data_IF_403498521624
#
_entry.id   IF_403498521624
#
_cell.length_a   1.000
_cell.length_b   1.000
_cell.length_c   1.000
_cell.angle_alpha   90.00
_cell.angle_beta   90.00
_cell.angle_gamma   90.00
#
_symmetry.space_group_name_H-M   'P 1'
#
loop_
_entity.id
_entity.type
_entity.pdbx_description
1 polymer ?
#
# COMPACT_ATOMS: atom_id res chain seq x y z
N UNK A 1 22.96 35.59 -8.85
CA UNK A 1 22.15 35.15 -8.06
C UNK A 1 21.88 33.84 -7.89
N UNK A 2 22.61 32.74 -7.45
CA UNK A 2 22.48 31.54 -7.71
C UNK A 2 21.37 30.76 -6.64
N UNK A 3 20.02 30.62 -7.27
CA UNK A 3 19.13 30.24 -7.06
C UNK A 3 19.82 28.47 -6.44
N UNK A 4 19.90 28.67 -4.93
CA UNK A 4 19.88 27.50 -4.46
C UNK A 4 18.93 26.12 -4.66
N UNK A 5 18.66 25.57 -5.36
CA UNK A 5 17.57 24.55 -5.62
C UNK A 5 18.26 23.53 -4.38
N UNK A 6 17.55 23.81 -3.03
CA UNK A 6 17.49 22.72 -1.95
C UNK A 6 16.78 21.81 -2.97
N UNK A 7 17.71 20.61 -3.36
CA UNK A 7 17.38 19.49 -3.75
C UNK A 7 17.70 19.01 -1.91
N UNK A 8 16.38 18.80 -1.46
CA UNK A 8 15.88 17.81 -0.18
C UNK A 8 16.89 16.87 -0.51
N UNK A 9 18.12 16.47 0.05
CA UNK A 9 18.76 15.10 0.18
C UNK A 9 18.15 14.15 1.30
N UNK A 10 17.31 13.72 0.90
CA UNK A 10 16.73 12.87 1.23
C UNK A 10 17.65 11.84 1.36
N UNK A 11 18.13 11.57 2.95
CA UNK A 11 19.12 10.93 3.54
C UNK A 11 18.95 9.30 3.00
N UNK A 12 19.92 8.21 2.57
CA UNK A 12 19.77 6.91 2.63
C UNK A 12 19.19 6.27 3.84
N UNK A 13 18.70 6.92 5.09
CA UNK A 13 18.36 6.71 6.36
C UNK A 13 16.90 6.96 6.26
N UNK A 14 16.26 7.87 5.84
CA UNK A 14 15.02 8.31 5.29
C UNK A 14 14.28 7.34 4.25
N UNK A 15 15.02 7.03 3.22
CA UNK A 15 14.79 6.18 2.71
C UNK A 15 14.32 4.81 3.35
N UNK A 16 15.37 4.14 3.79
CA UNK A 16 15.70 2.95 4.26
C UNK A 16 14.27 3.08 5.56
N UNK A 17 14.07 3.66 6.49
CA UNK A 17 12.93 4.21 7.02
C UNK A 17 11.61 4.11 6.70
N UNK A 18 11.28 4.44 5.13
CA UNK A 18 10.03 4.27 4.40
C UNK A 18 9.64 2.95 3.85
N UNK A 19 11.37 2.37 3.49
CA UNK A 19 10.84 1.25 2.67
C UNK A 19 10.58 -0.16 4.65
N UNK A 20 11.31 0.44 5.19
CA UNK A 20 10.65 -0.83 6.63
C UNK A 20 9.35 -0.21 7.17
N UNK A 21 9.06 0.78 7.00
CA UNK A 21 7.76 1.20 7.03
C UNK A 21 6.71 0.84 5.87
N UNK A 22 7.07 1.05 5.00
CA UNK A 22 6.32 -0.17 3.87
C UNK A 22 6.21 -1.91 3.73
N UNK A 23 7.15 -2.19 4.59
CA UNK A 23 7.41 -3.50 4.71
C UNK A 23 6.18 -4.00 5.67
N UNK A 24 6.38 -3.11 7.20
CA UNK A 24 5.58 -3.34 8.07
C UNK A 24 3.56 -3.03 7.78
N UNK A 25 3.75 -2.58 6.97
CA UNK A 25 2.03 -1.76 6.35
C UNK A 25 1.00 -3.36 6.72
N UNK A 26 0.82 -3.56 7.54
CA UNK A 26 -0.96 -4.52 7.66
C UNK A 26 -1.63 -3.58 8.07
N UNK A 27 -2.53 -4.15 7.28
CA UNK A 27 -4.28 -2.83 6.83
C UNK A 27 -5.34 -4.21 6.74
N UNK A 28 -5.78 -4.59 7.79
CA UNK A 28 -7.28 -5.15 7.31
C UNK A 28 -8.09 -4.15 6.63
N UNK A 29 -8.76 -4.83 5.94
CA UNK A 29 -9.75 -4.15 4.65
C UNK A 29 -10.63 -5.40 4.71
N UNK A 30 -12.13 -5.41 5.03
CA UNK A 30 -13.50 -6.00 4.34
C UNK A 30 -13.48 -5.50 3.53
N UNK A 31 -14.59 -6.46 2.27
CA UNK A 31 -14.59 -6.27 1.57
C UNK A 31 -15.75 -7.54 0.94
N UNK A 32 -17.07 -7.37 -0.31
CA UNK A 32 -18.34 -8.03 -0.40
C UNK A 32 -17.43 -8.39 -1.84
N UNK A 33 -17.14 -9.89 -2.05
CA UNK A 33 -16.16 -10.21 -3.24
C UNK A 33 -17.46 -10.59 -4.88
N UNK A 34 -18.94 -10.52 -3.72
CA UNK A 34 -19.44 -10.77 -5.78
C UNK A 34 -19.92 -8.83 -5.59
N UNK A 35 -19.63 -8.12 -4.53
CA UNK A 35 -20.02 -6.59 -5.81
C UNK A 35 -18.32 -5.77 -5.59
N UNK A 36 -18.04 -5.64 -6.87
CA UNK A 36 -16.70 -4.84 -7.54
C UNK A 36 -16.69 -3.21 -7.26
N UNK A 37 -18.10 -2.65 -6.33
CA UNK A 37 -18.07 -1.77 -5.37
C UNK A 37 -17.21 -1.77 -4.48
N UNK A 38 -17.88 -2.55 -3.60
CA UNK A 38 -16.81 -2.67 -2.41
C UNK A 38 -15.39 -2.97 -2.83
N UNK A 39 -15.49 -3.76 -3.73
CA UNK A 39 -14.09 -4.71 -3.66
C UNK A 39 -12.64 -2.96 -3.89
N UNK A 40 -13.71 -2.47 -4.94
CA UNK A 40 -13.11 -0.93 -5.52
C UNK A 40 -13.00 -0.14 -4.00
N UNK A 41 -13.64 -0.11 -3.15
CA UNK A 41 -13.60 0.61 -2.34
C UNK A 41 -12.47 0.51 -1.42
N UNK A 42 -12.27 -1.33 -1.03
CA UNK A 42 -11.50 -1.69 -0.23
C UNK A 42 -10.10 -1.60 -0.92
N UNK A 43 -9.40 -1.21 -2.08
CA UNK A 43 -8.74 -1.14 -2.91
C UNK A 43 -8.28 0.58 -2.44
N UNK A 44 -9.19 1.01 -2.56
CA UNK A 44 -8.55 2.79 -2.50
C UNK A 44 -8.42 3.15 -0.69
N UNK A 45 -9.31 2.01 -0.25
CA UNK A 45 -9.24 2.83 1.26
C UNK A 45 -7.22 1.98 1.76
N UNK A 46 -7.09 0.99 1.28
CA UNK A 46 -5.66 0.46 1.26
C UNK A 46 -4.51 1.62 0.76
N UNK A 47 -4.86 1.93 -0.62
CA UNK A 47 -4.12 2.72 -1.63
C UNK A 47 -4.11 4.14 -0.17
N UNK A 48 -5.61 4.41 0.35
CA UNK A 48 -5.22 5.62 1.27
C UNK A 48 -4.41 5.91 2.64
N UNK A 49 -4.59 4.66 2.91
CA UNK A 49 -3.90 3.96 3.84
C UNK A 49 -2.40 4.06 3.84
N UNK A 50 -1.56 3.80 2.75
CA UNK A 50 -0.37 3.66 2.63
C UNK A 50 -0.21 5.06 2.51
N UNK A 51 -0.96 5.62 1.16
CA UNK A 51 -0.47 7.46 1.32
C UNK A 51 -0.60 8.40 2.28
N UNK A 52 -1.50 8.12 3.89
CA UNK A 52 -1.30 8.67 4.88
C UNK A 52 0.27 8.50 5.35
N UNK A 53 0.04 7.22 5.47
CA UNK A 53 1.02 6.74 6.49
C UNK A 53 2.66 7.38 6.27
N UNK A 54 3.08 7.42 4.66
CA UNK A 54 4.18 7.75 3.89
C UNK A 54 3.92 9.31 3.40
N UNK A 55 2.94 10.02 3.60
CA UNK A 55 2.76 11.59 3.23
C UNK A 55 3.78 11.81 3.90
N UNK A 56 4.96 11.82 4.56
CA UNK A 56 6.17 12.71 4.78
C UNK A 56 7.53 12.03 4.24
N UNK A 57 7.44 11.10 3.21
CA UNK A 57 8.51 10.70 2.80
C UNK A 57 8.20 10.37 1.28
N UNK A 58 6.97 11.37 0.85
CA UNK A 58 6.55 11.79 -0.58
C UNK A 58 7.93 12.44 -1.54
N UNK A 59 8.02 12.36 -2.27
CA UNK A 59 9.10 12.83 -3.73
C UNK A 59 10.38 11.95 -4.19
N UNK A 60 10.68 11.01 -3.16
CA UNK A 60 12.24 10.09 -3.61
C UNK A 60 11.30 9.47 -4.57
N UNK A 61 12.10 9.15 -5.57
CA UNK A 61 11.35 7.91 -6.92
C UNK A 61 11.70 6.81 -6.02
N UNK A 62 12.43 6.66 -5.31
CA UNK A 62 12.51 5.24 -4.85
C UNK A 62 11.45 4.56 -3.97
N UNK A 63 11.07 6.00 -3.16
CA UNK A 63 10.04 5.43 -2.43
C UNK A 63 8.48 5.44 -2.73
N UNK A 64 8.55 6.44 -4.13
CA UNK A 64 7.39 6.23 -4.94
C UNK A 64 7.13 4.79 -5.54
N UNK A 65 8.35 4.64 -5.76
CA UNK A 65 8.00 3.14 -6.98
C UNK A 65 8.06 1.97 -5.89
N UNK A 66 8.33 2.03 -4.15
CA UNK A 66 8.20 0.93 -3.68
C UNK A 66 6.80 0.97 -3.27
N UNK A 67 6.19 2.32 -2.81
CA UNK A 67 4.52 2.42 -2.90
C UNK A 67 3.33 1.67 -3.82
N UNK A 68 4.14 1.98 -5.16
CA UNK A 68 3.37 1.49 -6.30
C UNK A 68 3.51 0.02 -6.36
N UNK A 69 4.42 -0.74 -5.80
CA UNK A 69 4.55 -2.09 -5.59
C UNK A 69 3.46 -2.73 -5.19
N UNK A 70 4.01 -2.27 -4.06
CA UNK A 70 3.08 -2.86 -2.38
C UNK A 70 1.44 -2.75 -2.65
N UNK A 71 1.22 -1.26 -3.74
CA UNK A 71 -0.67 -1.21 -3.95
C UNK A 71 -0.88 -2.06 -4.70
N UNK A 72 -0.04 -2.46 -6.05
CA UNK A 72 -0.07 -3.35 -6.90
C UNK A 72 -0.18 -4.67 -6.27
N UNK A 73 0.54 -5.35 -5.49
CA UNK A 73 1.10 -6.38 -5.04
C UNK A 73 -0.80 -6.45 -3.83
N UNK A 74 -0.82 -5.52 -3.16
CA UNK A 74 -2.34 -5.98 -2.52
C UNK A 74 -3.48 -5.78 -3.49
N UNK A 75 -3.31 -5.01 -4.51
CA UNK A 75 -4.78 -4.60 -5.56
C UNK A 75 -4.61 -6.05 -6.47
N UNK A 76 -4.05 -7.04 -6.85
CA UNK A 76 -3.62 -8.37 -6.64
C UNK A 76 -4.21 -9.42 -6.24
N UNK A 77 -3.99 -9.32 -4.47
CA UNK A 77 -4.33 -9.97 -3.37
C UNK A 77 -5.59 -9.69 -3.23
N UNK A 78 -6.31 -8.57 -3.28
CA UNK A 78 -7.56 -8.83 -2.94
C UNK A 78 -8.63 -9.01 -4.93
N UNK A 79 -7.86 -8.84 -5.30
CA UNK A 79 -8.68 -9.22 -6.66
C UNK A 79 -8.49 -11.26 -6.55
N UNK A 80 -7.68 -11.44 -6.24
CA UNK A 80 -7.18 -13.43 -6.17
C UNK A 80 -8.53 -13.56 -5.16
N UNK A 81 -8.56 -12.60 -4.03
CA UNK A 81 -9.02 -13.48 -3.27
C UNK A 81 -10.69 -13.35 -3.66
N UNK A 82 -10.77 -11.73 -3.84
CA UNK A 82 -12.60 -12.27 -5.05
C UNK A 82 -12.86 -12.77 -6.11
N UNK A 83 -11.39 -13.21 -6.81
CA UNK A 83 -11.82 -14.45 -7.32
C UNK A 83 -11.89 -15.51 -7.28
N UNK A 84 -11.43 -16.13 -5.59
CA UNK A 84 -11.08 -17.11 -5.31
C UNK A 84 -12.41 -17.79 -4.36
N UNK A 85 -13.59 -17.84 -5.04
CA UNK A 85 -14.80 -17.83 -4.78
C UNK A 85 -15.16 -19.25 -4.54
N UNK A 86 -14.21 -20.09 -4.19
CA UNK A 86 -14.80 -21.80 -3.75
C UNK A 86 -14.78 -21.68 -2.00
N UNK A 87 -15.97 -21.96 -2.03
CA UNK A 87 -16.57 -22.26 -0.60
C UNK A 87 -15.54 -21.67 0.81
N UNK A 88 -15.50 -21.23 1.27
CA UNK A 88 -15.18 -21.09 2.94
C UNK A 88 -16.44 -20.06 3.43
N UNK A 89 -17.58 -20.43 4.30
CA UNK A 89 -18.50 -19.13 5.11
C UNK A 89 -17.48 -19.08 6.40
N UNK A 90 -17.35 -17.48 6.23
CA UNK A 90 -17.08 -16.86 7.47
C UNK A 90 -16.03 -16.07 7.50
N UNK A 91 -16.14 -14.81 7.47
CA UNK A 91 -15.48 -13.75 7.73
C UNK A 91 -13.94 -13.85 8.22
N UNK A 92 -12.70 -14.30 6.86
CA UNK A 92 -11.62 -14.01 7.40
C UNK A 92 -10.93 -12.66 6.94
N UNK A 93 -10.58 -12.17 8.35
CA UNK A 93 -9.46 -11.63 8.83
C UNK A 93 -8.17 -12.67 8.35
N UNK A 94 -8.01 -11.09 7.36
CA UNK A 94 -6.47 -11.84 6.17
C UNK A 94 -5.56 -10.63 6.57
N UNK A 95 -4.52 -11.41 7.55
CA UNK A 95 -3.78 -10.73 8.29
C UNK A 95 -2.19 -10.83 6.76
N UNK A 96 -1.57 -9.84 6.03
CA UNK A 96 -0.58 -10.15 4.85
C UNK A 96 0.40 -9.95 5.82
N UNK A 97 1.10 -10.18 6.45
CA UNK A 97 3.37 -9.88 6.56
C UNK A 97 3.82 -10.79 5.21
N UNK A 98 4.33 -9.57 4.93
CA UNK A 98 5.14 -9.72 3.59
C UNK A 98 6.74 -9.80 4.22
N UNK A 99 7.21 -10.84 3.63
CA UNK A 99 8.60 -11.54 4.06
C UNK A 99 9.43 -10.96 3.51
#
# INVERSE_FOLDING_TARGET
MREYAETLFVTSEDIATALNLLESIEVEVGFDSDDPESIEQAILAFEEAINTRLSGHRGDARVELAILRVKLDFRCAILDQASSDEDDEGAISSVHTVH
#
